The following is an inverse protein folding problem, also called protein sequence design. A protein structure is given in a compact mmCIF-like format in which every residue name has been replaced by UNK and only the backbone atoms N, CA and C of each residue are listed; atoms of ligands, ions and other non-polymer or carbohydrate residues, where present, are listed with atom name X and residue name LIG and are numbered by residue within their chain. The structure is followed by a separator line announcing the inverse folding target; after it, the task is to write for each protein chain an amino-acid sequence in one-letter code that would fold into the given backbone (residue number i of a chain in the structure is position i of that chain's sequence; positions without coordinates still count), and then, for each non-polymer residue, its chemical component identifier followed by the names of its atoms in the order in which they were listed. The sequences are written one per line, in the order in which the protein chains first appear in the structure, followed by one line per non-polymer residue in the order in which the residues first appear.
data_IF_719113669434
#
_entry.id   IF_719113669434
#
_cell.length_a   1.000
_cell.length_b   1.000
_cell.length_c   1.000
_cell.angle_alpha   90.00
_cell.angle_beta   90.00
_cell.angle_gamma   90.00
#
_symmetry.space_group_name_H-M   'P 1'
#
loop_
_entity.id
_entity.type
_entity.pdbx_description
1 polymer ?
#
# COMPACT_ATOMS: atom_id res chain seq x y z
N UNK A 1 -25.45 70.11 8.29
CA UNK A 1 -25.81 70.57 8.98
C UNK A 1 -26.62 69.71 10.32
N UNK A 2 -25.50 69.65 11.26
CA UNK A 2 -25.82 69.88 12.50
C UNK A 2 -26.12 68.46 13.74
N UNK A 3 -25.40 68.17 14.55
CA UNK A 3 -24.99 68.32 15.68
C UNK A 3 -25.56 67.23 16.43
N UNK A 4 -24.79 66.26 17.20
CA UNK A 4 -24.26 65.87 18.28
C UNK A 4 -24.95 66.36 19.59
N UNK A 5 -24.72 64.95 20.52
CA UNK A 5 -23.93 65.06 21.92
C UNK A 5 -24.79 63.69 22.45
N UNK A 6 -23.80 62.60 22.51
CA UNK A 6 -22.73 62.63 23.93
C UNK A 6 -23.09 61.93 25.39
N UNK A 7 -22.86 60.99 25.82
CA UNK A 7 -22.76 60.51 27.39
C UNK A 7 -21.51 59.49 28.03
N UNK A 8 -20.75 60.52 27.87
CA UNK A 8 -19.15 59.52 28.36
C UNK A 8 -19.98 58.89 29.70
N UNK A 9 -18.82 57.73 30.27
CA UNK A 9 -18.45 57.70 31.62
C UNK A 9 -17.34 56.32 31.71
N UNK A 10 -16.30 57.05 32.40
CA UNK A 10 -15.00 56.06 32.47
C UNK A 10 -14.86 55.07 33.24
N UNK A 11 -14.16 54.27 33.31
CA UNK A 11 -13.27 53.55 34.18
C UNK A 11 -12.01 52.79 33.72
N UNK A 12 -11.03 53.32 34.45
CA UNK A 12 -9.25 52.99 33.69
C UNK A 12 -9.27 51.94 34.58
N UNK A 13 -8.10 50.85 33.94
CA UNK A 13 -6.74 50.60 33.68
C UNK A 13 -5.81 49.47 34.59
N UNK A 14 -5.21 48.83 34.13
CA UNK A 14 -4.06 48.02 34.20
C UNK A 14 -4.45 46.48 34.01
N UNK A 15 -3.23 46.46 33.32
CA UNK A 15 -2.70 45.41 33.37
C UNK A 15 -1.43 45.17 34.26
N UNK A 16 -0.57 43.73 34.22
CA UNK A 16 -0.45 42.99 33.77
C UNK A 16 -0.35 41.92 34.55
N UNK A 17 -0.98 40.30 34.54
CA UNK A 17 -0.71 39.21 35.12
C UNK A 17 -0.32 38.13 34.25
N UNK A 18 0.49 37.76 33.64
CA UNK A 18 1.41 36.56 33.19
C UNK A 18 0.48 35.18 33.98
N UNK A 19 -0.13 34.60 33.63
CA UNK A 19 -0.84 33.40 34.01
C UNK A 19 -0.29 31.86 33.51
N UNK A 20 1.63 31.87 33.15
CA UNK A 20 1.84 30.47 33.24
C UNK A 20 1.31 29.61 33.58
N UNK A 21 0.10 28.63 33.47
CA UNK A 21 -0.58 27.21 34.22
C UNK A 21 0.67 26.56 33.60
N UNK A 22 1.07 26.22 34.96
CA UNK A 22 2.04 24.79 34.55
C UNK A 22 1.03 23.66 34.28
N UNK A 23 1.80 23.33 32.78
CA UNK A 23 1.55 22.09 31.96
C UNK A 23 2.62 21.38 33.28
N UNK A 24 1.65 20.56 33.65
CA UNK A 24 2.08 19.17 34.39
C UNK A 24 0.56 18.91 35.29
N UNK A 25 -0.70 18.95 34.92
CA UNK A 25 -1.59 18.13 34.87
C UNK A 25 -1.34 17.13 33.76
N UNK A 26 -1.21 15.64 35.13
CA UNK A 26 -1.99 14.69 33.98
C UNK A 26 -2.89 14.20 33.35
N UNK A 27 -2.86 14.52 32.06
CA UNK A 27 -4.17 14.76 31.35
C UNK A 27 -4.03 13.28 30.68
N UNK A 28 -4.55 12.47 31.64
CA UNK A 28 -5.56 11.27 31.48
C UNK A 28 -6.08 11.12 30.65
N UNK A 29 -5.20 10.32 29.01
CA UNK A 29 -6.35 9.45 27.92
C UNK A 29 -7.11 9.00 28.38
N UNK A 30 -8.57 9.28 27.78
CA UNK A 30 -9.36 8.63 28.30
C UNK A 30 -9.59 7.01 27.76
N UNK A 31 -10.00 6.54 28.72
CA UNK A 31 -9.59 4.93 28.80
C UNK A 31 -10.39 3.91 27.22
N UNK A 32 -11.20 4.86 26.58
CA UNK A 32 -11.76 4.57 25.44
C UNK A 32 -10.86 4.98 24.24
N UNK A 33 -9.87 5.91 24.51
CA UNK A 33 -8.85 6.34 23.19
C UNK A 33 -8.08 5.37 23.71
N UNK A 34 -8.21 5.12 24.97
CA UNK A 34 -6.21 3.99 25.49
C UNK A 34 -6.55 2.83 24.59
N UNK A 35 -7.67 2.62 24.58
CA UNK A 35 -7.98 0.82 23.89
C UNK A 35 -8.26 0.94 22.50
N UNK A 36 -8.48 1.99 21.93
CA UNK A 36 -8.22 2.22 20.55
C UNK A 36 -6.80 2.14 20.06
N UNK A 37 -5.80 3.15 20.71
CA UNK A 37 -4.62 2.89 20.58
C UNK A 37 -3.58 1.71 20.75
N UNK A 38 -3.77 1.09 21.65
CA UNK A 38 -3.37 -0.33 21.90
C UNK A 38 -3.87 -1.29 21.03
N UNK A 39 -5.00 -1.36 20.32
CA UNK A 39 -5.47 -1.67 19.06
C UNK A 39 -5.03 -1.78 18.18
N UNK A 40 -4.56 -0.29 17.71
CA UNK A 40 -4.00 -0.05 16.66
C UNK A 40 -2.43 -0.33 16.78
N UNK A 41 -1.93 -0.27 17.66
CA UNK A 41 -0.23 -0.19 18.13
C UNK A 41 -0.48 -1.79 17.79
N UNK A 42 -0.92 -2.77 18.40
CA UNK A 42 -0.85 -3.97 18.06
C UNK A 42 -0.79 -4.87 16.46
N UNK A 43 -1.63 -3.86 15.82
CA UNK A 43 -1.70 -4.14 14.65
C UNK A 43 -0.91 -3.79 14.03
N UNK A 44 -0.52 -2.66 13.85
CA UNK A 44 0.85 -2.11 12.90
C UNK A 44 2.09 -2.51 13.14
N UNK A 45 2.39 -2.82 14.89
CA UNK A 45 3.59 -3.90 15.28
C UNK A 45 3.88 -5.39 14.67
N UNK A 46 2.19 -6.02 14.36
CA UNK A 46 2.14 -7.10 13.76
C UNK A 46 2.71 -7.49 11.63
N UNK A 47 1.67 -6.88 11.27
CA UNK A 47 1.98 -6.75 10.00
C UNK A 47 1.65 -5.06 9.33
N UNK A 48 2.41 -4.00 9.91
CA UNK A 48 2.66 -2.73 9.14
C UNK A 48 2.04 -2.93 7.57
N UNK A 49 2.94 -3.41 7.04
CA UNK A 49 2.17 -3.27 5.31
C UNK A 49 0.98 -4.21 5.15
N UNK A 50 0.60 -4.91 5.66
CA UNK A 50 -0.64 -5.36 5.27
C UNK A 50 -2.10 -4.36 5.87
N UNK A 51 -1.68 -3.79 7.12
CA UNK A 51 -2.57 -2.52 7.10
C UNK A 51 -2.18 -1.48 6.10
N UNK A 52 -0.84 -1.13 5.50
CA UNK A 52 -0.96 -0.21 4.63
C UNK A 52 -1.73 -0.80 3.63
N UNK A 53 -1.82 -1.58 2.81
CA UNK A 53 -2.15 -2.08 1.43
C UNK A 53 -3.34 -2.19 1.88
N UNK A 54 -3.76 -2.37 3.00
CA UNK A 54 -5.83 -2.50 3.44
C UNK A 54 -5.91 -1.00 3.77
N UNK A 55 -5.27 -0.30 3.95
CA UNK A 55 -5.72 1.29 4.14
C UNK A 55 -5.55 2.01 2.88
N UNK A 56 -4.59 1.85 1.75
CA UNK A 56 -4.54 2.13 0.45
C UNK A 56 -5.41 1.56 -0.30
N UNK A 57 -5.99 0.50 -0.27
CA UNK A 57 -7.40 -0.28 -1.13
C UNK A 57 -8.65 0.68 -0.19
N UNK A 58 -8.35 1.28 0.73
CA UNK A 58 -9.43 1.82 1.32
C UNK A 58 -9.94 3.10 0.73
N UNK A 59 -8.73 3.78 0.71
CA UNK A 59 -8.27 5.30 0.24
C UNK A 59 -8.62 5.08 -1.42
N UNK A 60 -8.13 4.19 -1.89
CA UNK A 60 -8.59 4.13 -3.69
C UNK A 60 -9.99 4.22 -4.22
N UNK A 61 -10.85 3.47 -2.70
CA UNK A 61 -11.96 3.27 -3.08
C UNK A 61 -12.64 4.83 -2.92
N UNK A 62 -12.10 5.16 -1.61
CA UNK A 62 -13.24 6.40 -1.37
C UNK A 62 -12.96 7.40 -2.19
N UNK A 63 -11.54 7.38 -3.09
CA UNK A 63 -11.50 8.35 -4.01
C UNK A 63 -11.49 7.96 -5.46
N UNK A 64 -12.58 7.04 -5.55
CA UNK A 64 -13.18 6.85 -6.54
C UNK A 64 -14.32 7.49 -6.74
N UNK A 65 -14.76 8.23 -7.73
CA UNK A 65 -16.17 8.52 -8.41
C UNK A 65 -17.06 8.07 -8.05
N UNK A 66 -16.79 6.73 -8.20
CA UNK A 66 -17.80 5.40 -7.40
C UNK A 66 -17.81 5.32 -6.01
N UNK A 67 -17.39 5.80 -5.20
CA UNK A 67 -17.49 5.51 -3.73
C UNK A 67 -18.61 4.69 -3.01
N UNK A 68 -19.67 5.54 -3.68
CA UNK A 68 -20.99 5.05 -3.45
C UNK A 68 -20.80 3.51 -3.31
N UNK A 69 -20.84 2.82 -4.44
CA UNK A 69 -20.32 0.99 -4.41
C UNK A 69 -19.40 0.66 -3.98
N UNK A 70 -18.10 1.48 -4.26
CA UNK A 70 -17.11 1.29 -3.69
C UNK A 70 -16.29 0.74 -2.66
N UNK A 71 -17.27 2.00 -2.22
CA UNK A 71 -16.44 2.24 -0.34
C UNK A 71 -17.61 1.58 -0.01
N UNK A 72 -17.25 0.25 0.07
CA UNK A 72 -18.55 -0.43 2.15
C UNK A 72 -17.63 -1.71 2.91
N UNK A 73 -18.14 -1.17 3.77
CA UNK A 73 -18.71 -0.36 4.45
C UNK A 73 -18.21 0.88 4.68
N UNK A 74 -19.20 2.06 4.20
CA UNK A 74 -19.16 3.45 4.64
C UNK A 74 -18.88 3.71 5.90
N UNK A 75 -17.41 4.33 6.14
CA UNK A 75 -17.36 4.79 8.13
C UNK A 75 -18.13 5.45 8.68
N UNK A 76 -19.31 5.00 9.35
CA UNK A 76 -20.67 5.49 9.91
C UNK A 76 -20.75 6.99 10.55
N UNK A 77 -19.46 7.37 10.92
CA UNK A 77 -18.97 8.89 11.61
C UNK A 77 -19.46 9.90 10.48
N UNK A 78 -19.19 9.50 8.97
CA UNK A 78 -19.39 9.87 8.05
C UNK A 78 -20.81 9.96 7.47
N UNK A 79 -22.15 9.50 7.84
CA UNK A 79 -22.75 9.40 7.54
C UNK A 79 -23.65 10.04 8.52
N UNK A 80 -24.94 11.04 7.41
CA UNK A 80 -25.91 11.87 8.31
C UNK A 80 -26.95 11.54 7.66
N UNK A 81 -27.76 11.27 8.79
CA UNK A 81 -28.92 11.35 8.80
C UNK A 81 -29.98 11.51 7.66
N UNK A 82 -29.88 12.83 7.58
CA UNK A 82 -30.98 13.62 6.79
C UNK A 82 -29.65 13.97 5.45
N UNK A 83 -28.24 14.16 5.01
CA UNK A 83 -27.30 14.62 4.44
C UNK A 83 -26.77 13.41 3.68
N UNK A 84 -27.02 12.55 4.05
CA UNK A 84 -26.77 11.23 2.92
C UNK A 84 -25.18 11.00 3.31
N UNK A 85 -23.93 10.58 2.83
CA UNK A 85 -22.45 10.31 2.66
C UNK A 85 -21.77 11.39 2.70
N UNK A 86 -20.94 11.87 4.20
CA UNK A 86 -20.27 13.12 3.83
C UNK A 86 -18.93 12.53 3.17
N UNK A 87 -18.75 12.54 2.00
CA UNK A 87 -17.62 12.08 1.71
C UNK A 87 -16.35 13.02 1.41
N UNK A 88 -16.73 13.99 1.56
CA UNK A 88 -15.67 15.59 1.31
C UNK A 88 -14.84 15.71 2.63
N UNK A 89 -15.83 15.07 4.02
CA UNK A 89 -15.14 15.56 5.09
C UNK A 89 -14.18 14.06 5.49
N UNK A 90 -14.72 12.99 5.09
CA UNK A 90 -13.71 11.79 4.89
C UNK A 90 -12.39 11.61 4.04
N UNK A 91 -12.38 12.45 2.68
CA UNK A 91 -11.80 12.57 2.07
C UNK A 91 -10.59 13.92 2.97
N UNK A 92 -11.07 15.02 3.76
CA UNK A 92 -10.19 15.85 4.57
C UNK A 92 -9.03 14.95 5.61
N UNK A 93 -9.99 13.61 6.12
CA UNK A 93 -9.22 12.93 7.50
C UNK A 93 -8.14 12.62 6.55
N UNK A 94 -8.63 11.55 5.66
CA UNK A 94 -7.61 10.86 5.08
C UNK A 94 -6.68 11.63 4.25
N UNK A 95 -6.52 12.66 3.99
CA UNK A 95 -5.50 13.80 3.37
C UNK A 95 -4.58 14.09 4.80
N UNK A 96 -5.13 14.28 6.12
CA UNK A 96 -4.29 14.34 6.83
C UNK A 96 -3.81 13.03 7.78
N UNK A 97 -4.02 12.36 7.24
CA UNK A 97 -3.46 11.00 8.06
C UNK A 97 -1.87 10.54 7.51
N UNK A 98 -1.07 10.93 8.28
CA UNK A 98 0.58 10.84 8.26
C UNK A 98 0.38 9.47 7.88
N UNK A 99 1.64 8.84 7.22
CA UNK A 99 2.48 7.57 7.28
C UNK A 99 2.21 6.71 8.21
N UNK A 100 1.41 5.23 8.04
CA UNK A 100 1.53 4.58 9.14
C UNK A 100 2.65 4.03 10.36
N UNK A 101 4.01 4.24 9.73
CA UNK A 101 4.70 3.93 10.12
C UNK A 101 4.98 5.27 11.19
N UNK A 102 4.51 6.31 10.59
CA UNK A 102 4.59 7.48 11.55
C UNK A 102 3.77 7.82 13.02
N UNK A 103 2.24 6.83 12.20
CA UNK A 103 1.11 7.06 13.49
C UNK A 103 1.77 6.04 14.52
N UNK A 104 2.10 4.72 13.95
CA UNK A 104 2.94 4.03 14.83
C UNK A 104 4.13 4.25 15.83
N UNK A 105 5.31 5.08 15.22
CA UNK A 105 6.12 5.78 15.92
C UNK A 105 5.33 6.70 17.25
N UNK A 106 4.59 7.90 16.93
CA UNK A 106 3.88 8.51 17.62
C UNK A 106 3.30 7.52 18.58
N UNK A 107 2.70 6.47 18.34
CA UNK A 107 1.92 5.70 19.83
C UNK A 107 2.72 4.80 20.48
N UNK A 108 4.16 4.58 19.87
CA UNK A 108 5.39 3.84 20.37
C UNK A 108 5.81 4.84 21.14
N UNK A 109 5.99 6.09 21.25
CA UNK A 109 6.52 7.44 21.88
C UNK A 109 5.65 7.69 23.02
N UNK A 110 4.68 7.19 22.70
CA UNK A 110 3.52 8.08 23.82
C UNK A 110 2.85 9.79 23.35
N UNK A 111 3.47 9.77 22.26
CA UNK A 111 3.31 11.32 21.49
C UNK A 111 1.91 11.52 20.88
N UNK A 112 0.70 11.03 21.82
CA UNK A 112 -0.76 10.63 21.22
C UNK A 112 -1.27 12.15 20.90
N UNK A 113 -0.75 13.76 21.42
CA UNK A 113 -1.10 14.75 21.26
C UNK A 113 -0.99 15.30 19.71
N UNK A 114 0.30 14.53 18.76
CA UNK A 114 0.54 14.96 17.65
C UNK A 114 -0.72 13.89 16.43
N UNK A 115 -1.27 13.17 17.15
CA UNK A 115 -2.12 12.23 16.58
C UNK A 115 -3.56 12.91 16.18
N UNK A 116 -3.99 13.18 15.11
CA UNK A 116 -5.58 14.18 14.91
C UNK A 116 -6.52 12.45 15.57
N UNK A 117 -7.54 13.38 16.14
CA UNK A 117 -8.09 12.38 16.51
C UNK A 117 -9.60 11.82 15.51
N UNK A 118 -9.68 12.39 14.64
CA UNK A 118 -10.44 11.99 13.83
C UNK A 118 -9.50 11.08 12.91
N UNK A 119 -8.47 11.18 12.68
CA UNK A 119 -7.49 9.80 11.88
C UNK A 119 -7.17 8.82 12.65
N UNK A 120 -7.59 9.20 14.35
CA UNK A 120 -7.03 8.18 14.99
C UNK A 120 -8.35 7.33 15.04
N UNK A 121 -9.51 7.60 15.16
CA UNK A 121 -11.05 7.03 14.70
C UNK A 121 -11.16 6.78 13.91
N UNK A 122 -10.49 6.67 12.56
CA UNK A 122 -10.91 6.64 11.13
C UNK A 122 -10.08 5.12 10.99
N UNK A 123 -8.87 5.12 11.39
CA UNK A 123 -7.70 4.17 11.13
C UNK A 123 -8.11 3.39 11.95
N UNK A 124 -8.45 3.33 13.52
CA UNK A 124 -9.12 2.64 14.53
C UNK A 124 -10.51 1.64 13.37
N UNK A 125 -11.19 2.04 12.81
CA UNK A 125 -12.54 1.70 11.91
C UNK A 125 -11.99 0.74 11.10
N UNK A 126 -11.16 1.53 10.40
CA UNK A 126 -10.89 0.97 9.18
C UNK A 126 -9.90 -0.66 9.44
N UNK A 127 -8.88 -0.56 10.34
CA UNK A 127 -8.31 -1.44 10.71
C UNK A 127 -8.92 -2.62 11.97
N UNK A 128 -9.19 -1.53 13.07
CA UNK A 128 -9.55 -2.65 13.80
C UNK A 128 -11.12 -3.00 13.83
N UNK A 129 -11.74 -2.23 13.71
CA UNK A 129 -13.36 -2.76 13.99
C UNK A 129 -13.59 -3.84 12.73
N UNK A 130 -13.14 -2.76 11.10
CA UNK A 130 -13.56 -3.81 10.29
C UNK A 130 -12.32 -4.75 9.99
N UNK A 131 -11.97 -5.15 10.60
CA UNK A 131 -10.87 -6.23 10.82
C UNK A 131 -10.62 -7.32 9.54
N UNK A 132 -11.73 -7.72 9.19
CA UNK A 132 -11.87 -8.80 8.47
C UNK A 132 -12.76 -8.28 6.97
N UNK A 133 -11.98 -8.78 5.90
CA UNK A 133 -10.70 -9.83 5.38
C UNK A 133 -9.45 -9.07 6.04
N UNK A 134 -8.08 -9.90 6.54
CA UNK A 134 -7.11 -9.71 7.43
C UNK A 134 -6.09 -9.72 5.46
N UNK A 135 -4.99 -8.88 5.40
CA UNK A 135 -3.90 -8.98 4.71
C UNK A 135 -2.84 -9.61 5.44
N UNK A 136 -2.17 -10.41 4.69
CA UNK A 136 -1.00 -10.93 5.26
C UNK A 136 0.15 -10.45 4.31
N UNK A 137 1.00 -10.07 4.17
CA UNK A 137 2.34 -10.28 3.52
C UNK A 137 3.00 -11.24 2.99
N UNK A 138 2.47 -11.92 1.98
CA UNK A 138 3.21 -13.43 1.67
C UNK A 138 4.95 -13.13 1.42
N UNK A 139 6.09 -14.10 1.89
CA UNK A 139 7.17 -14.02 1.25
C UNK A 139 7.11 -14.10 0.16
N UNK A 140 8.62 -13.81 -0.76
CA UNK A 140 9.07 -13.98 -2.21
C UNK A 140 9.08 -15.39 -2.93
N UNK A 141 9.55 -16.27 -1.42
CA UNK A 141 9.76 -17.51 -1.95
C UNK A 141 8.14 -18.34 -1.71
N UNK A 142 7.33 -17.85 -1.01
CA UNK A 142 5.92 -18.43 -0.84
C UNK A 142 5.36 -18.43 -2.44
N UNK A 143 5.52 -17.04 -3.13
CA UNK A 143 4.75 -16.44 -4.25
C UNK A 143 5.35 -17.56 -5.29
N UNK A 144 6.64 -18.39 -5.33
CA UNK A 144 7.17 -19.10 -6.72
C UNK A 144 6.23 -20.37 -5.98
N UNK A 145 5.97 -20.96 -5.08
CA UNK A 145 5.23 -22.14 -5.19
C UNK A 145 3.69 -21.60 -5.98
N UNK A 146 3.21 -20.51 -5.38
CA UNK A 146 1.51 -20.36 -5.57
C UNK A 146 1.82 -20.17 -7.37
N UNK A 147 3.08 -19.72 -7.57
CA UNK A 147 3.02 -20.02 -9.00
C UNK A 147 3.59 -21.56 -10.11
N UNK A 148 4.17 -22.44 -9.08
CA UNK A 148 4.15 -23.52 -10.08
C UNK A 148 2.66 -24.16 -9.38
N UNK A 149 2.06 -23.43 -8.76
CA UNK A 149 0.45 -24.65 -8.76
C UNK A 149 -0.17 -24.29 -9.67
N UNK A 150 -0.13 -23.24 -10.65
CA UNK A 150 -0.71 -22.18 -11.23
C UNK A 150 -0.68 -22.48 -12.71
N UNK A 151 0.41 -23.59 -12.74
CA UNK A 151 1.36 -24.12 -14.05
C UNK A 151 1.58 -22.90 -15.08
N UNK A 152 2.54 -21.64 -13.98
CA UNK A 152 2.69 -20.29 -14.56
C UNK A 152 4.31 -20.42 -15.12
N UNK A 153 4.68 -19.85 -15.89
CA UNK A 153 5.90 -20.06 -16.42
C UNK A 153 7.04 -18.72 -15.56
N UNK A 154 8.43 -18.88 -15.57
CA UNK A 154 9.05 -18.17 -14.59
C UNK A 154 9.18 -16.84 -15.17
N UNK A 155 9.07 -16.62 -16.66
CA UNK A 155 9.14 -14.83 -17.40
C UNK A 155 7.80 -14.29 -16.55
N UNK A 156 6.77 -14.42 -15.88
CA UNK A 156 5.84 -13.51 -15.65
C UNK A 156 6.58 -12.08 -14.60
N UNK A 157 5.95 -10.70 -15.18
CA UNK A 157 6.10 -9.63 -14.12
C UNK A 157 5.64 -10.10 -13.02
N UNK A 158 6.94 -10.03 -11.45
CA UNK A 158 6.81 -9.86 -10.65
C UNK A 158 6.45 -8.72 -9.55
N UNK A 159 5.22 -9.04 -8.82
CA UNK A 159 4.64 -8.03 -7.96
C UNK A 159 5.70 -7.36 -7.37
N UNK A 160 5.26 -6.13 -6.75
CA UNK A 160 6.44 -5.37 -5.52
C UNK A 160 5.93 -5.87 -4.44
N UNK A 161 4.71 -6.28 -4.27
CA UNK A 161 4.10 -7.57 -3.01
C UNK A 161 2.77 -8.17 -3.60
N UNK A 162 2.66 -8.92 -2.15
CA UNK A 162 1.90 -10.22 -2.43
C UNK A 162 1.36 -10.32 -0.88
N UNK A 163 -0.13 -10.53 -1.47
CA UNK A 163 -0.82 -10.33 -0.05
C UNK A 163 -2.02 -11.54 -0.34
N UNK A 164 -2.02 -12.16 1.24
CA UNK A 164 -2.74 -13.29 1.03
C UNK A 164 -3.75 -12.90 2.19
N UNK A 165 -4.93 -12.96 1.28
CA UNK A 165 -6.52 -12.82 1.83
C UNK A 165 -6.78 -14.21 3.12
N UNK A 166 -6.82 -13.31 4.06
CA UNK A 166 -7.36 -14.58 5.02
C UNK A 166 -8.44 -13.62 5.74
N UNK A 167 -9.05 -14.66 6.63
CA UNK A 167 -10.11 -14.69 7.02
C UNK A 167 -11.53 -13.71 6.40
N UNK A 168 -12.10 -14.84 5.43
CA UNK A 168 -13.41 -14.33 4.54
C UNK A 168 -14.61 -15.20 5.44
N UNK A 169 -15.34 -14.76 6.44
CA UNK A 169 -16.49 -15.12 6.97
C UNK A 169 -17.47 -15.88 5.41
N UNK A 170 -17.70 -14.70 5.32
CA UNK A 170 -19.30 -14.75 4.69
C UNK A 170 -19.02 -15.67 3.32
N UNK A 171 -17.95 -15.44 2.66
CA UNK A 171 -17.42 -16.20 0.89
C UNK A 171 -17.54 -17.93 1.30
N UNK A 172 -17.00 -18.40 2.61
CA UNK A 172 -16.55 -19.56 3.05
C UNK A 172 -17.92 -20.03 3.43
N UNK A 173 -19.20 -19.29 4.25
CA UNK A 173 -20.88 -20.12 4.46
C UNK A 173 -20.97 -19.88 3.01
N UNK A 174 -21.35 -19.12 2.33
CA UNK A 174 -22.10 -19.18 0.72
C UNK A 174 -21.50 -20.61 -0.12
N UNK A 175 -20.09 -21.25 0.09
CA UNK A 175 -19.94 -22.45 -0.59
C UNK A 175 -19.95 -23.31 0.31
N UNK A 176 -19.91 -23.68 1.26
CA UNK A 176 -20.36 -24.27 2.35
C UNK A 176 -21.73 -24.68 2.42
N UNK A 177 -22.55 -24.00 2.32
CA UNK A 177 -24.00 -24.51 2.22
C UNK A 177 -24.37 -24.82 0.53
N UNK A 178 -23.71 -25.08 -0.65
CA UNK A 178 -24.17 -25.61 -1.72
C UNK A 178 -24.11 -27.19 -1.36
N UNK A 179 -25.05 -27.90 -1.92
CA UNK A 179 -25.16 -29.13 -1.82
C UNK A 179 -24.86 -30.30 -2.03
N UNK A 180 -23.93 -29.92 -3.54
CA UNK A 180 -23.07 -30.30 -4.11
C UNK A 180 -21.57 -30.40 -4.00
N UNK A 181 -21.09 -29.89 -2.77
CA UNK A 181 -19.92 -29.64 -2.46
C UNK A 181 -19.10 -30.95 -2.08
N UNK A 182 -18.82 -31.76 -2.97
CA UNK A 182 -17.60 -32.83 -2.57
C UNK A 182 -16.32 -32.06 -3.37
N UNK A 183 -15.37 -31.71 -2.40
CA UNK A 183 -13.89 -31.47 -2.62
C UNK A 183 -13.03 -32.45 -3.13
N UNK A 184 -13.75 -33.85 -2.83
CA UNK A 184 -12.89 -35.05 -4.05
C UNK A 184 -13.56 -35.13 -5.14
N UNK A 185 -14.56 -34.36 -5.92
CA UNK A 185 -14.70 -34.81 -7.39
C UNK A 185 -14.10 -33.53 -8.12
N UNK A 186 -14.60 -31.97 -6.96
CA UNK A 186 -13.83 -31.13 -8.14
C UNK A 186 -13.02 -30.01 -7.17
N UNK A 187 -11.97 -30.30 -7.13
CA UNK A 187 -10.97 -29.84 -6.68
C UNK A 187 -10.86 -28.16 -7.03
N UNK A 188 -10.34 -27.52 -5.92
CA UNK A 188 -10.79 -25.94 -6.05
C UNK A 188 -9.21 -25.66 -7.29
N UNK A 189 -9.76 -24.31 -8.05
CA UNK A 189 -8.92 -24.26 -8.93
C UNK A 189 -8.53 -22.72 -8.60
N UNK A 190 -7.49 -21.64 -9.47
CA UNK A 190 -7.29 -20.68 -9.37
C UNK A 190 -6.76 -20.15 -10.12
N UNK A 191 -7.15 -18.86 -10.57
CA UNK A 191 -6.99 -18.79 -11.88
C UNK A 191 -6.79 -16.54 -11.27
N UNK A 192 -6.41 -15.71 -12.11
CA UNK A 192 -6.00 -14.25 -11.90
C UNK A 192 -7.41 -13.05 -12.70
N UNK A 193 -8.08 -12.59 -12.13
CA UNK A 193 -8.31 -11.29 -11.95
C UNK A 193 -8.58 -9.97 -11.64
N UNK A 194 -8.11 -9.33 -13.43
CA UNK A 194 -7.80 -8.03 -13.26
C UNK A 194 -9.17 -6.94 -13.21
N UNK A 195 -8.83 -6.22 -12.13
CA UNK A 195 -9.78 -4.82 -12.51
C UNK A 195 -9.26 -3.71 -11.83
N UNK A 196 -9.98 -2.49 -11.93
CA UNK A 196 -9.21 -0.87 -11.64
C UNK A 196 -9.06 -1.58 -9.83
N UNK A 197 -8.01 -0.69 -9.22
CA UNK A 197 -7.63 -0.64 -7.59
C UNK A 197 -8.78 -0.20 -7.39
N UNK A 198 -9.69 0.54 -7.18
CA UNK A 198 -10.82 1.24 -6.97
C UNK A 198 -12.13 0.16 -6.40
N UNK A 199 -11.73 -1.08 -7.14
CA UNK A 199 -12.73 -2.09 -7.02
C UNK A 199 -12.46 -2.91 -5.69
N UNK A 200 -11.15 -3.43 -5.44
CA UNK A 200 -10.79 -4.21 -4.27
C UNK A 200 -11.18 -4.03 -3.11
N UNK A 201 -11.65 -3.31 -2.79
CA UNK A 201 -12.15 -2.71 -1.33
C UNK A 201 -13.38 -3.19 -1.43
N UNK A 202 -14.16 -2.73 -2.15
CA UNK A 202 -15.51 -3.56 -1.89
C UNK A 202 -15.67 -5.27 -2.21
N UNK A 203 -14.69 -5.27 -3.21
CA UNK A 203 -14.32 -7.19 -3.66
C UNK A 203 -14.08 -7.30 -2.55
N UNK A 204 -13.75 -6.96 -0.87
CA UNK A 204 -12.76 -7.75 -0.56
C UNK A 204 -13.83 -7.87 0.90
N UNK A 205 -14.98 -7.00 0.89
CA UNK A 205 -15.57 -6.51 1.84
C UNK A 205 -17.07 -6.85 1.88
N UNK A 206 -17.85 -6.86 0.40
CA UNK A 206 -18.96 -7.26 0.27
C UNK A 206 -19.47 -8.48 -0.57
N UNK A 207 -20.12 -9.49 -0.20
CA UNK A 207 -20.51 -10.25 -1.00
C UNK A 207 -21.44 -9.76 -2.64
N UNK A 208 -21.10 -10.79 -3.31
CA UNK A 208 -21.53 -10.31 -4.80
C UNK A 208 -20.78 -8.62 -5.26
N UNK A 209 -19.69 -8.43 -4.79
CA UNK A 209 -19.51 -7.44 -5.65
C UNK A 209 -18.47 -7.60 -6.88
N UNK A 210 -18.23 -8.58 -7.24
CA UNK A 210 -17.81 -9.57 -8.24
C UNK A 210 -18.59 -9.44 -9.36
N UNK A 211 -19.83 -9.59 -9.03
CA UNK A 211 -21.45 -8.99 -10.35
C UNK A 211 -21.07 -8.06 -10.62
N UNK A 212 -20.44 -8.28 -12.00
CA UNK A 212 -20.43 -7.06 -13.11
C UNK A 212 -21.80 -7.06 -13.38
N UNK A 213 -22.13 -5.51 -14.02
CA UNK A 213 -23.33 -5.01 -14.56
C UNK A 213 -23.11 -5.27 -16.19
N UNK A 214 -24.43 -5.45 -16.86
CA UNK A 214 -23.79 -6.04 -18.58
C UNK A 214 -23.40 -4.82 -18.88
N UNK A 215 -22.44 -4.27 -20.08
CA UNK A 215 -22.25 -3.42 -20.83
C UNK A 215 -23.62 -2.63 -21.34
N UNK A 216 -24.42 -3.25 -21.73
CA UNK A 216 -25.40 -2.49 -22.64
C UNK A 216 -27.01 -3.18 -22.03
N UNK A 217 -27.45 -2.15 -21.73
CA UNK A 217 -29.49 -2.52 -21.59
C UNK A 217 -29.69 -0.77 -21.50
N UNK A 218 -30.12 -0.45 -22.72
CA UNK A 218 -30.69 0.55 -22.92
C UNK A 218 -32.41 0.02 -23.16
N UNK A 219 -32.38 -1.22 -23.10
CA UNK A 219 -33.44 -2.38 -23.08
C UNK A 219 -33.58 -3.23 -22.17
N UNK A 220 -34.42 -2.80 -20.93
CA UNK A 220 -34.41 -3.84 -19.30
C UNK A 220 -35.53 -4.60 -19.78
N UNK A 221 -35.08 -6.07 -19.53
CA UNK A 221 -36.13 -7.01 -19.65
C UNK A 221 -35.77 -8.35 -19.36
N UNK A 222 -33.95 -8.71 -19.91
CA UNK A 222 -33.67 -9.94 -18.76
C UNK A 222 -32.52 -9.42 -17.85
N UNK A 223 -33.10 -9.36 -16.59
CA UNK A 223 -32.36 -10.09 -15.23
C UNK A 223 -31.58 -10.60 -15.56
N UNK A 224 -30.50 -11.03 -16.57
CA UNK A 224 -29.18 -11.91 -16.49
C UNK A 224 -27.57 -11.13 -15.93
N UNK A 225 -27.32 -11.63 -14.88
CA UNK A 225 -26.30 -11.17 -14.42
C UNK A 225 -25.15 -11.55 -15.06
N UNK A 226 -23.78 -10.27 -15.85
CA UNK A 226 -23.01 -10.99 -16.66
C UNK A 226 -22.02 -12.00 -16.04
N UNK A 227 -21.40 -13.21 -16.40
CA UNK A 227 -20.33 -13.54 -15.66
C UNK A 227 -19.14 -12.85 -15.68
N UNK A 228 -18.92 -13.27 -14.20
CA UNK A 228 -17.57 -12.69 -13.80
C UNK A 228 -16.43 -13.79 -14.46
N UNK A 229 -15.27 -12.97 -15.63
CA UNK A 229 -14.67 -13.33 -15.80
C UNK A 229 -12.91 -13.53 -15.48
N UNK A 230 -12.35 -14.49 -15.29
CA UNK A 230 -11.02 -14.57 -14.70
C UNK A 230 -10.06 -15.46 -15.83
N UNK A 231 -9.08 -15.51 -15.63
CA UNK A 231 -8.12 -15.72 -17.03
C UNK A 231 -7.14 -16.91 -16.03
N UNK A 232 -6.61 -17.57 -16.91
CA UNK A 232 -4.94 -18.27 -16.54
C UNK A 232 -3.74 -17.60 -16.78
N UNK A 233 -4.11 -16.30 -17.64
CA UNK A 233 -2.90 -15.64 -18.09
C UNK A 233 -2.25 -14.50 -16.95
N UNK A 234 -1.81 -14.42 -16.34
CA UNK A 234 -1.72 -13.17 -15.89
C UNK A 234 -1.13 -11.55 -16.35
N UNK A 235 -0.71 -12.23 -18.12
CA UNK A 235 -0.07 -10.69 -18.63
C UNK A 235 -1.84 -9.83 -19.30
N UNK A 236 -2.79 -11.36 -19.40
CA UNK A 236 -3.69 -10.76 -19.60
C UNK A 236 -4.40 -10.23 -18.87
N UNK A 237 -4.81 -10.69 -17.44
CA UNK A 237 -5.35 -9.99 -16.12
C UNK A 237 -4.74 -8.58 -15.77
N UNK A 238 -3.41 -8.12 -16.42
CA UNK A 238 -2.63 -7.14 -16.14
C UNK A 238 -3.40 -6.03 -17.04
N UNK A 239 -3.73 -6.50 -18.66
CA UNK A 239 -4.82 -5.46 -19.21
C UNK A 239 -5.77 -5.03 -18.93
N UNK A 240 -6.05 -5.76 -17.65
CA UNK A 240 -7.49 -5.24 -16.91
C UNK A 240 -7.45 -4.46 -15.77
N UNK A 241 -5.95 -4.67 -15.37
CA UNK A 241 -5.29 -3.73 -14.12
C UNK A 241 -5.03 -2.62 -14.28
N UNK A 242 -5.24 -1.45 -15.15
CA UNK A 242 -4.41 0.03 -14.77
C UNK A 242 -3.95 0.15 -13.80
N UNK A 243 -3.07 0.67 -13.51
CA UNK A 243 -2.31 1.63 -12.41
C UNK A 243 -3.71 2.69 -11.63
N UNK A 244 -3.68 2.45 -10.74
CA UNK A 244 -4.35 3.25 -10.05
C UNK A 244 -4.03 4.17 -8.88
N UNK A 245 -4.86 4.96 -8.79
CA UNK A 245 -4.18 5.93 -7.57
C UNK A 245 -4.72 5.25 -6.25
N UNK A 246 -3.49 5.05 -5.42
CA UNK A 246 -3.70 4.28 -3.87
C UNK A 246 -3.32 5.76 -2.94
N UNK A 247 -2.73 5.69 -1.88
CA UNK A 247 -3.08 6.14 -0.77
C UNK A 247 -1.17 7.01 -0.98
N UNK A 248 -1.32 8.53 -1.33
CA UNK A 248 0.08 8.88 -1.64
C UNK A 248 1.61 8.89 -0.36
N UNK A 249 1.03 8.25 0.89
CA UNK A 249 1.83 8.02 1.65
C UNK A 249 1.84 6.25 1.32
N UNK A 250 1.56 5.67 0.75
CA UNK A 250 1.75 4.36 1.04
C UNK A 250 3.25 4.07 0.86
N UNK A 251 3.52 2.47 1.84
CA UNK A 251 4.31 2.06 1.56
C UNK A 251 4.70 1.04 0.50
N UNK A 252 3.41 0.42 -0.39
CA UNK A 252 3.15 -0.12 -1.06
C UNK A 252 3.17 0.40 -2.34
N UNK A 253 3.35 1.92 -2.37
CA UNK A 253 3.65 2.73 -3.61
C UNK A 253 2.35 3.83 -4.06
N UNK A 254 2.64 4.68 -4.06
CA UNK A 254 0.94 5.83 -4.73
C UNK A 254 0.32 5.56 -6.20
N UNK A 255 1.03 4.96 -6.97
CA UNK A 255 0.37 4.11 -7.81
C UNK A 255 0.62 2.94 -7.76
N UNK A 256 -0.72 2.18 -7.71
CA UNK A 256 -1.03 0.49 -7.53
C UNK A 256 -1.34 0.00 -8.73
N UNK A 257 -1.16 -0.80 -9.46
CA UNK A 257 -1.97 -1.77 -10.05
C UNK A 257 -1.80 -3.25 -9.37
N UNK A 258 -3.34 -3.98 -9.56
CA UNK A 258 -3.79 -4.81 -8.45
C UNK A 258 -4.23 -5.54 -9.58
N UNK A 259 -3.73 -6.82 -9.27
CA UNK A 259 -4.76 -8.42 -9.87
C UNK A 259 -4.97 -9.06 -8.74
N UNK A 260 -5.96 -9.68 -8.59
CA UNK A 260 -6.43 -11.09 -7.89
C UNK A 260 -5.64 -12.54 -8.15
N UNK A 261 -5.75 -13.12 -7.26
CA UNK A 261 -5.66 -14.41 -7.45
C UNK A 261 -6.50 -14.99 -7.31
N UNK A 262 -8.04 -15.62 -7.77
CA UNK A 262 -9.69 -15.85 -7.68
C UNK A 262 -9.38 -17.25 -7.28
N UNK A 263 -10.21 -17.79 -6.17
CA UNK A 263 -10.00 -19.48 -5.81
C UNK A 263 -11.46 -19.84 -6.47
N UNK A 264 -12.22 -20.83 -6.84
CA UNK A 264 -13.18 -20.74 -7.60
C UNK A 264 -13.51 -22.43 -7.74
N UNK A 265 -14.53 -23.04 -7.56
CA UNK A 265 -14.95 -24.12 -7.39
C UNK A 265 -15.07 -24.49 -8.85
N UNK A 266 -14.18 -25.69 -9.62
CA UNK A 266 -14.63 -26.10 -11.03
C UNK A 266 -15.69 -26.92 -11.31
N UNK A 267 -16.92 -26.12 -11.54
CA UNK A 267 -18.16 -26.99 -11.76
C UNK A 267 -18.72 -26.79 -13.45
N UNK A 268 -19.33 -27.97 -13.53
CA UNK A 268 -20.00 -27.70 -15.62
C UNK A 268 -21.12 -26.63 -15.49
N UNK A 269 -21.80 -26.53 -14.02
CA UNK A 269 -23.01 -25.67 -14.31
C UNK A 269 -22.91 -24.36 -14.13
N UNK A 270 -21.42 -23.74 -13.63
CA UNK A 270 -21.59 -22.04 -13.38
C UNK A 270 -20.11 -22.20 -13.84
N UNK A 271 -19.42 -22.75 -14.22
CA UNK A 271 -18.05 -22.44 -14.79
C UNK A 271 -18.17 -22.64 -16.17
N UNK A 272 -17.75 -21.81 -17.05
CA UNK A 272 -17.25 -22.03 -18.52
C UNK A 272 -16.26 -21.56 -18.52
N UNK A 273 -15.48 -22.52 -19.87
CA UNK A 273 -14.11 -21.89 -20.06
C UNK A 273 -13.66 -22.68 -21.51
N UNK A 274 -13.20 -22.05 -22.70
CA UNK A 274 -12.42 -22.61 -23.60
C UNK A 274 -11.15 -23.34 -22.60
N UNK A 275 -10.66 -24.50 -23.08
CA UNK A 275 -9.16 -24.18 -22.76
C UNK A 275 -7.94 -23.81 -23.56
N UNK A 276 -8.79 -23.57 -25.03
CA UNK A 276 -8.25 -22.93 -26.03
C UNK A 276 -8.21 -21.20 -25.80
N UNK A 277 -8.75 -20.69 -24.79
CA UNK A 277 -9.16 -18.80 -24.73
C UNK A 277 -8.67 -18.53 -23.40
N UNK A 278 -7.97 -19.16 -22.84
CA UNK A 278 -6.87 -18.86 -21.29
C UNK A 278 -8.09 -17.91 -20.19
N UNK A 279 -9.68 -18.15 -20.64
CA UNK A 279 -10.92 -17.18 -20.09
C UNK A 279 -11.65 -17.80 -19.56
N UNK A 280 -12.20 -17.54 -18.37
CA UNK A 280 -13.17 -18.44 -17.71
C UNK A 280 -13.97 -17.44 -16.95
N UNK A 281 -14.88 -17.80 -17.50
CA UNK A 281 -16.20 -17.08 -17.30
C UNK A 281 -17.32 -18.09 -16.31
N UNK A 282 -17.62 -17.02 -14.96
CA UNK A 282 -18.08 -17.59 -13.73
C UNK A 282 -19.97 -17.54 -13.57
N UNK A 283 -20.43 -18.02 -13.58
CA UNK A 283 -21.92 -17.54 -13.45
C UNK A 283 -22.42 -17.13 -12.30
N UNK A 284 -21.99 -17.86 -11.05
CA UNK A 284 -22.27 -17.64 -9.92
C UNK A 284 -20.42 -17.41 -9.27
N UNK A 285 -20.93 -15.86 -9.11
CA UNK A 285 -19.41 -14.83 -9.01
C UNK A 285 -19.46 -15.13 -7.31
N UNK A 286 -20.85 -15.12 -6.36
CA UNK A 286 -20.36 -15.52 -4.94
C UNK A 286 -19.95 -16.66 -4.75
N UNK A 287 -19.53 -17.96 -5.63
CA UNK A 287 -18.33 -19.16 -5.56
C UNK A 287 -17.32 -18.72 -5.91
N UNK A 288 -16.94 -17.48 -5.76
CA UNK A 288 -15.32 -17.60 -6.69
C UNK A 288 -14.97 -16.45 -5.15
N UNK A 289 -13.63 -16.98 -4.59
CA UNK A 289 -13.03 -16.29 -3.34
C UNK A 289 -11.61 -15.64 -3.95
N UNK A 290 -11.33 -14.18 -3.31
CA UNK A 290 -9.99 -13.45 -3.30
C UNK A 290 -9.20 -14.39 -2.64
N UNK A 291 -8.33 -15.07 -3.02
CA UNK A 291 -7.25 -15.94 -2.02
C UNK A 291 -6.11 -14.84 -1.71
N UNK A 292 -5.47 -14.15 -2.96
CA UNK A 292 -4.24 -13.45 -3.13
C UNK A 292 -4.29 -12.23 -3.87
N UNK A 293 -3.73 -11.15 -3.64
CA UNK A 293 -3.88 -9.90 -4.13
C UNK A 293 -2.26 -9.35 -4.75
N UNK A 294 -2.12 -9.12 -6.15
CA UNK A 294 -0.68 -8.96 -6.44
C UNK A 294 -0.87 -7.08 -6.80
N UNK A 295 0.61 -6.81 -6.14
CA UNK A 295 0.23 -5.33 -6.01
C UNK A 295 1.65 -4.84 -6.67
N UNK A 296 1.54 -4.06 -7.85
CA UNK A 296 2.48 -3.62 -8.98
C UNK A 296 2.37 -2.39 -8.40
N UNK A 297 3.24 -1.88 -7.44
CA UNK A 297 3.11 0.00 -6.80
C UNK A 297 4.75 0.44 -7.46
N UNK A 298 4.07 1.45 -7.75
CA UNK A 298 5.11 2.99 -8.43
C UNK A 298 5.27 3.64 -7.37
N UNK A 299 6.44 4.16 -7.18
CA UNK A 299 6.68 5.17 -6.17
C UNK A 299 7.36 6.16 -7.19
N UNK A 300 6.79 7.76 -6.49
CA UNK A 300 7.04 8.71 -7.20
C UNK A 300 8.53 8.82 -6.33
N UNK A 301 9.90 9.24 -7.04
CA UNK A 301 10.90 9.88 -6.02
C UNK A 301 10.26 10.73 -4.80
N UNK A 302 10.21 10.30 -3.58
CA UNK A 302 10.10 11.30 -2.19
C UNK A 302 11.48 11.92 -2.52
N UNK A 303 11.37 13.74 -2.29
CA UNK A 303 12.62 14.00 -1.90
C UNK A 303 13.44 14.05 -0.42
N UNK A 304 12.40 12.94 0.67
CA UNK A 304 12.61 13.14 2.17
C UNK A 304 12.59 11.79 2.29
N UNK A 305 13.30 10.96 1.57
CA UNK A 305 13.57 9.36 2.23
C UNK A 305 15.01 9.41 2.30
N UNK A 306 15.84 9.23 3.62
CA UNK A 306 16.72 8.75 3.76
C UNK A 306 16.71 7.42 2.77
N UNK A 307 17.98 7.15 1.95
CA UNK A 307 18.37 6.51 0.92
C UNK A 307 19.48 5.01 1.83
N UNK A 308 18.93 4.44 2.66
CA UNK A 308 19.58 3.22 3.13
C UNK A 308 19.64 2.17 2.35
N UNK A 309 19.47 1.97 1.18
CA UNK A 309 19.46 0.50 0.38
C UNK A 309 19.65 0.69 -0.84
N UNK A 310 20.40 1.68 -1.66
CA UNK A 310 21.10 1.34 -3.11
C UNK A 310 22.47 1.91 -3.15
N UNK A 311 23.74 0.98 -3.00
CA UNK A 311 25.17 1.87 -3.34
C UNK A 311 25.52 2.63 -4.61
N UNK A 312 24.35 2.10 -5.64
CA UNK A 312 24.54 2.50 -7.17
C UNK A 312 24.34 4.34 -7.34
N UNK A 313 23.48 4.59 -6.17
CA UNK A 313 22.75 6.23 -6.91
C UNK A 313 24.22 7.19 -5.52
N UNK A 314 24.95 6.88 -5.01
CA UNK A 314 26.01 7.73 -4.43
C UNK A 314 26.98 8.10 -5.17
N UNK A 315 27.55 7.33 -6.22
CA UNK A 315 28.11 7.90 -7.43
C UNK A 315 27.12 8.66 -8.19
N UNK A 316 25.95 8.40 -8.39
CA UNK A 316 25.39 9.04 -9.70
C UNK A 316 24.81 10.79 -8.74
N UNK A 317 25.41 10.84 -7.44
CA UNK A 317 24.67 12.20 -7.11
C UNK A 317 26.02 12.92 -6.79
N UNK A 318 27.06 12.21 -6.39
CA UNK A 318 28.34 13.44 -6.04
C UNK A 318 29.17 13.17 -7.19
N UNK A 319 28.77 12.75 -9.08
CA UNK A 319 29.35 13.10 -10.06
C UNK A 319 30.33 14.04 -10.54
N UNK A 320 30.16 15.46 -9.61
CA UNK A 320 30.68 16.85 -9.31
C UNK A 320 31.79 16.41 -8.60
N UNK A 321 31.25 15.89 -7.56
CA UNK A 321 32.36 16.04 -6.05
C UNK A 321 33.14 15.05 -6.64
N UNK A 322 32.91 13.74 -7.02
CA UNK A 322 33.94 12.63 -7.57
C UNK A 322 34.74 13.14 -8.85
N UNK A 323 34.27 13.83 -9.72
CA UNK A 323 35.10 14.57 -10.86
C UNK A 323 36.05 15.69 -10.59
N UNK A 324 35.56 16.35 -9.21
CA UNK A 324 36.51 17.35 -8.53
C UNK A 324 37.70 16.34 -8.05
N UNK A 325 37.02 15.29 -6.84
CA UNK A 325 38.76 14.84 -6.34
C UNK A 325 39.58 14.00 -7.39
N UNK A 326 38.61 13.36 -8.63
CA UNK A 326 39.93 12.75 -9.82
C UNK A 326 40.83 13.68 -10.38
N UNK A 327 39.94 15.02 -10.69
CA UNK A 327 41.10 16.12 -10.75
C UNK A 327 41.67 16.64 -10.25
N UNK A 328 41.80 16.65 -8.96
CA UNK A 328 42.85 17.07 -8.15
C UNK A 328 43.80 16.10 -7.94
N UNK A 329 43.66 14.67 -7.82
CA UNK A 329 44.15 13.74 -7.60
C UNK A 329 45.10 13.80 -8.90
N UNK A 330 44.84 14.12 -10.38
CA UNK A 330 45.56 14.13 -11.10
C UNK A 330 46.50 15.16 -11.39
N UNK A 331 45.81 16.87 -10.73
CA UNK A 331 47.02 17.36 -10.73
C UNK A 331 48.14 17.25 -9.55
N UNK A 332 47.92 16.60 -8.19
CA UNK A 332 48.66 15.91 -7.59
C UNK A 332 49.47 15.05 -8.15
N UNK A 333 49.27 14.22 -9.08
CA UNK A 333 49.81 13.08 -9.86
C UNK A 333 50.67 13.71 -10.82
N UNK A 334 50.85 15.04 -11.25
CA UNK A 334 51.35 15.88 -12.55
C UNK A 334 52.32 16.61 -11.38
N UNK A 335 52.25 17.11 -10.45
CA UNK A 335 52.89 17.67 -9.34
C UNK A 335 54.15 16.90 -9.00
N UNK A 336 53.78 15.60 -8.98
CA UNK A 336 54.67 14.43 -8.00
C UNK A 336 55.85 14.01 -9.31
N UNK A 337 55.14 14.07 -10.05
CA UNK A 337 55.48 13.65 -11.41
C UNK A 337 57.12 14.56 -11.83
N UNK A 338 56.59 15.73 -12.13
CA UNK A 338 57.51 17.18 -11.71
C UNK A 338 58.01 17.85 -11.16
N UNK A 339 57.80 17.48 -9.60
CA UNK A 339 58.78 17.30 -8.34
C UNK A 339 60.08 16.15 -8.56
N UNK A 340 61.48 16.70 -8.28
CA UNK A 340 62.79 15.73 -7.86
C UNK A 340 62.42 14.84 -7.10
N UNK A 341 61.00 14.61 -6.46
CA UNK A 341 61.08 13.58 -5.49
C UNK A 341 60.17 12.34 -6.44
N UNK A 342 59.39 12.07 -7.86
CA UNK A 342 58.56 11.59 -8.56
C UNK A 342 59.53 10.73 -8.77
N UNK A 343 60.86 10.09 -8.78
CA UNK A 343 61.31 8.89 -8.78
C UNK A 343 61.46 8.02 -7.00
N UNK A 344 61.51 8.48 -6.28
CA UNK A 344 60.98 7.74 -4.77
C UNK A 344 59.68 7.49 -4.86
N UNK A 345 58.54 8.13 -4.99
CA UNK A 345 57.36 7.88 -5.10
C UNK A 345 57.73 6.13 -6.38
N UNK A 346 57.48 6.42 -7.40
CA UNK A 346 57.50 5.02 -8.07
C UNK A 346 58.10 3.98 -7.59
N UNK A 347 59.10 4.22 -7.09
CA UNK A 347 59.68 2.71 -6.65
C UNK A 347 59.19 2.22 -5.53
N UNK A 348 58.30 3.32 -4.58
CA UNK A 348 57.19 2.63 -3.61
C UNK A 348 55.68 2.42 -4.55
N UNK A 349 55.26 2.65 -5.17
CA UNK A 349 54.11 2.30 -5.87
C UNK A 349 54.66 1.17 -6.68
N UNK A 350 55.78 0.84 -7.00
CA UNK A 350 55.66 -0.31 -8.13
C UNK A 350 55.98 -1.86 -7.10
N UNK A 351 57.06 -1.57 -6.24
CA UNK A 351 56.62 -2.55 -4.50
C UNK A 351 55.46 -2.65 -4.62
N UNK A 352 54.65 -1.95 -4.28
CA UNK A 352 52.78 -2.01 -3.25
C UNK A 352 52.10 -3.00 -5.01
N UNK A 353 52.23 -1.95 -6.01
CA UNK A 353 51.45 -2.42 -7.02
C UNK A 353 51.70 -4.23 -7.27
N UNK A 354 52.97 -4.27 -7.44
CA UNK A 354 53.36 -5.68 -7.32
C UNK A 354 52.44 -6.92 -6.62
N UNK A 355 52.65 -6.56 -5.18
CA UNK A 355 52.13 -7.40 -4.01
C UNK A 355 50.07 -7.13 -4.06
N UNK A 356 49.40 -6.04 -4.81
CA UNK A 356 48.42 -5.69 -4.74
C UNK A 356 48.26 -7.18 -6.01
N UNK A 357 48.91 -6.94 -7.24
CA UNK A 357 48.24 -7.83 -8.17
C UNK A 357 48.81 -9.11 -7.93
N UNK A 358 49.92 -9.57 -7.23
CA UNK A 358 49.85 -11.02 -6.63
C UNK A 358 48.83 -11.02 -5.57
N UNK A 359 48.30 -10.59 -4.65
CA UNK A 359 47.24 -10.73 -4.16
C UNK A 359 45.80 -10.70 -4.77
N UNK A 360 45.16 -10.23 -5.60
CA UNK A 360 44.60 -10.09 -6.76
C UNK A 360 44.69 -11.70 -7.55
N UNK A 361 46.05 -11.91 -7.91
CA UNK A 361 46.53 -13.08 -8.75
C UNK A 361 45.57 -14.39 -8.04
N UNK A 362 46.17 -14.65 -6.40
CA UNK A 362 45.98 -15.11 -5.37
C UNK A 362 44.31 -15.70 -5.33
N UNK A 363 43.70 -14.34 -5.36
CA UNK A 363 42.25 -14.65 -5.09
C UNK A 363 41.34 -15.11 -6.01
N UNK A 364 41.81 -14.88 -7.73
CA UNK A 364 40.86 -15.14 -9.00
C UNK A 364 42.05 -16.27 -9.14
N UNK A 365 42.54 -16.98 -9.16
CA UNK A 365 42.79 -18.61 -9.21
C UNK A 365 42.62 -19.31 -8.56
N UNK A 366 41.66 -20.47 -8.11
CA UNK A 366 41.28 -21.34 -7.06
C UNK A 366 42.01 -22.75 -7.90
N UNK A 367 43.08 -23.35 -6.81
CA UNK A 367 43.27 -24.59 -7.47
C UNK A 367 42.13 -25.27 -7.64
#
# INVERSE_FOLDING_TARGET
MTSQASSECDGTSSGPYDGYIPRNGDYQIPADIQDKINALRFLLETDLIACDAKWTLFVAAALSYRYDTQLKPFPPRFVSTDAGLDIDALISVINDTPKLRVVLQNIVEENYDEIDADVLDLLHHVLVVQREPMLHLVEDNDFDVILSNMEQSEQIPRPTHVFRVCNVPVIHEAIQEQPTYNEDEHPPKLAFHGNRLDCFFAMLTQVGACKQQPANTENAGDELDAPLKLTTDLQAALQHSPNGAGWGASSCGSMISCVAICEFENHPEYVFGDIASSIIEVRKPDLVRIRYLLFYGSRFPDEDEPEEKRPSSWLGRNKYSLSLACYMLLLASIGVANSGSGQYWKQVLSKKAHLLLDFCRRIFTPE
#
